data_IF_989108150184
#
_entry.id   IF_989108150184
#
_cell.length_a   1.000
_cell.length_b   1.000
_cell.length_c   1.000
_cell.angle_alpha   90.00
_cell.angle_beta   90.00
_cell.angle_gamma   90.00
#
_symmetry.space_group_name_H-M   'P 1'
#
loop_
_entity.id
_entity.type
_entity.pdbx_description
1 polymer ?
#
# COMPACT_ATOMS: atom_id res chain seq x y z
N UNK A 1 10.97 19.76 19.57
CA UNK A 1 11.50 19.68 18.44
C UNK A 1 11.25 20.01 17.56
N UNK A 2 12.09 21.45 17.04
CA UNK A 2 11.94 21.86 15.75
C UNK A 2 12.78 20.83 14.09
N UNK A 3 12.20 20.87 13.37
CA UNK A 3 12.85 20.27 12.23
C UNK A 3 12.79 21.01 10.86
N UNK A 4 13.86 20.86 10.18
CA UNK A 4 13.95 21.51 8.58
C UNK A 4 13.11 21.31 7.57
N UNK A 5 12.51 21.76 6.39
CA UNK A 5 11.90 21.19 5.46
C UNK A 5 12.47 20.25 4.60
N UNK A 6 14.24 20.38 4.37
CA UNK A 6 14.98 19.08 4.11
C UNK A 6 14.71 17.65 5.10
N UNK A 7 14.83 18.01 6.66
CA UNK A 7 14.88 17.29 7.52
C UNK A 7 13.69 16.10 6.85
N UNK A 8 12.58 17.31 7.03
CA UNK A 8 11.02 16.82 6.88
C UNK A 8 10.97 15.95 5.56
N UNK A 9 11.33 16.91 4.76
CA UNK A 9 11.28 15.56 2.82
C UNK A 9 12.11 14.53 2.91
N UNK A 10 12.96 14.44 3.66
CA UNK A 10 14.36 12.93 4.36
C UNK A 10 13.10 12.26 4.68
N UNK A 11 12.99 12.61 5.83
CA UNK A 11 11.79 11.33 6.96
C UNK A 11 11.00 11.16 5.74
N UNK A 12 10.03 11.78 5.23
CA UNK A 12 8.86 11.12 4.70
C UNK A 12 9.45 10.64 3.22
N UNK A 13 10.48 10.77 2.51
CA UNK A 13 10.62 10.01 1.35
C UNK A 13 11.10 8.74 1.83
N UNK A 14 12.06 8.68 2.89
CA UNK A 14 12.85 7.17 3.63
C UNK A 14 11.29 6.20 4.28
N UNK A 15 10.47 7.36 5.10
CA UNK A 15 8.86 6.66 5.32
C UNK A 15 8.08 6.10 4.27
N UNK A 16 8.12 6.63 3.29
CA UNK A 16 7.57 6.25 2.41
C UNK A 16 8.15 4.85 0.99
N UNK A 17 9.33 4.37 1.40
CA UNK A 17 10.08 3.32 1.11
C UNK A 17 10.86 3.69 -0.24
N UNK A 18 10.64 5.55 -0.47
CA UNK A 18 10.96 5.83 -1.93
C UNK A 18 12.70 5.68 -2.24
N UNK A 19 13.29 6.05 -1.20
CA UNK A 19 15.05 5.99 -0.70
C UNK A 19 15.58 4.21 -0.43
N UNK A 20 14.79 3.65 -1.10
CA UNK A 20 15.84 1.92 -1.36
C UNK A 20 14.69 0.95 -0.53
N UNK A 21 13.55 0.70 -0.71
CA UNK A 21 13.02 -0.26 0.02
C UNK A 21 13.17 -1.48 -0.48
N UNK A 22 13.43 -2.27 -0.37
CA UNK A 22 14.08 -3.39 -0.36
C UNK A 22 13.04 -5.16 -0.13
N UNK A 23 11.61 -4.68 0.36
CA UNK A 23 10.92 -5.44 0.45
C UNK A 23 10.03 -6.09 -0.37
N UNK A 24 9.49 -7.93 0.06
CA UNK A 24 8.32 -8.11 -0.69
C UNK A 24 7.31 -7.12 -0.55
N UNK A 25 5.89 -7.27 -1.55
CA UNK A 25 4.75 -6.71 -1.81
C UNK A 25 3.95 -6.78 -0.77
N UNK A 26 3.64 -7.62 0.35
CA UNK A 26 2.95 -7.67 1.60
C UNK A 26 3.37 -6.86 2.60
N UNK A 27 4.97 -7.06 2.95
CA UNK A 27 5.89 -5.98 3.57
C UNK A 27 5.55 -4.49 3.04
N UNK A 28 5.59 -3.92 1.68
CA UNK A 28 5.66 -2.85 1.95
C UNK A 28 3.71 -2.32 2.09
N UNK A 29 3.30 -3.06 1.54
CA UNK A 29 1.43 -2.86 2.15
C UNK A 29 1.36 -2.98 3.46
N UNK A 30 2.21 -3.46 4.13
CA UNK A 30 2.14 -3.13 5.71
C UNK A 30 2.63 -2.21 6.21
N UNK A 31 3.47 -1.81 5.69
CA UNK A 31 4.29 -0.41 5.89
C UNK A 31 3.72 0.38 5.68
N UNK A 32 3.37 0.62 4.08
CA UNK A 32 2.29 1.94 3.90
C UNK A 32 0.61 2.05 4.55
N UNK A 33 0.58 0.64 5.22
CA UNK A 33 -0.58 0.78 5.78
C UNK A 33 -2.17 0.87 4.82
N UNK A 34 -1.67 1.12 3.95
CA UNK A 34 -2.84 0.71 2.65
C UNK A 34 -1.81 1.32 1.16
N UNK A 35 -2.86 0.42 0.15
CA UNK A 35 -2.60 1.43 -1.35
C UNK A 35 -3.99 1.33 -1.63
N UNK A 36 -4.25 2.33 -2.46
CA UNK A 36 -5.49 3.21 -2.98
C UNK A 36 -5.75 1.86 -4.45
N UNK A 37 -6.41 1.89 -4.74
CA UNK A 37 -7.38 1.29 -5.84
C UNK A 37 -7.33 2.47 -6.96
N UNK A 38 -7.12 1.73 -7.94
CA UNK A 38 -7.46 3.24 -9.18
C UNK A 38 -8.01 2.71 -10.00
N UNK A 39 -9.41 2.61 -10.63
CA UNK A 39 -9.83 2.24 -11.77
C UNK A 39 -9.51 2.60 -13.34
N UNK A 40 -8.74 3.50 -13.13
CA UNK A 40 -7.73 3.59 -14.69
C UNK A 40 -7.59 2.48 -15.68
N UNK A 41 -8.09 2.33 -16.45
CA UNK A 41 -7.33 0.84 -17.44
C UNK A 41 -6.48 1.35 -18.90
N UNK A 42 -6.78 2.48 -19.47
CA UNK A 42 -6.11 3.27 -20.74
C UNK A 42 -4.72 2.80 -20.56
N UNK A 43 -4.06 3.21 -19.60
CA UNK A 43 -2.80 2.26 -18.92
C UNK A 43 -2.26 1.79 -17.91
N UNK A 44 -1.21 1.07 -17.27
CA UNK A 44 -1.13 0.47 -16.51
C UNK A 44 -1.88 1.32 -15.01
N UNK A 45 -2.41 0.75 -14.13
CA UNK A 45 -3.08 1.16 -12.96
C UNK A 45 -2.32 1.79 -11.83
N UNK A 46 -2.43 2.95 -11.18
CA UNK A 46 -2.01 3.36 -10.53
C UNK A 46 -0.51 2.84 -9.45
N UNK A 47 -2.22 1.87 -8.75
CA UNK A 47 -1.64 1.27 -7.05
C UNK A 47 -0.30 0.12 -7.83
N UNK A 48 0.04 -0.49 -9.45
CA UNK A 48 0.90 -1.16 -9.79
C UNK A 48 2.22 -0.56 -9.73
N UNK A 49 1.80 0.99 -10.15
CA UNK A 49 3.37 1.75 -10.10
C UNK A 49 3.74 2.14 -8.75
N UNK A 50 2.81 2.30 -7.86
CA UNK A 50 2.91 2.32 -6.12
C UNK A 50 3.70 1.50 -5.73
N UNK A 51 3.36 0.27 -6.31
CA UNK A 51 3.93 -1.04 -5.53
C UNK A 51 5.67 -1.41 -6.28
N UNK A 52 5.42 -0.89 -7.81
CA UNK A 52 6.46 -1.09 -8.42
C UNK A 52 7.97 -0.20 -7.72
N UNK A 53 7.09 0.81 -7.98
CA UNK A 53 8.35 2.01 -7.18
C UNK A 53 9.02 1.74 -5.84
N UNK A 54 8.78 0.89 -5.31
CA UNK A 54 9.35 0.30 -4.10
C UNK A 54 9.71 -1.27 -3.81
N UNK A 55 9.21 -1.98 -4.74
CA UNK A 55 9.54 -3.67 -4.89
C UNK A 55 9.62 -3.74 -6.16
N UNK A 56 10.61 -3.49 -6.71
CA UNK A 56 11.22 -4.07 -8.32
C UNK A 56 10.71 -5.29 -8.93
N UNK A 57 11.22 -6.19 -7.60
CA UNK A 57 10.35 -7.51 -8.04
C UNK A 57 8.81 -7.19 -8.30
N UNK A 58 8.11 -6.46 -7.75
CA UNK A 58 6.38 -6.70 -7.87
C UNK A 58 6.20 -7.34 -9.36
N UNK A 59 5.00 -7.77 -9.30
CA UNK A 59 4.43 -8.61 -10.75
C UNK A 59 2.85 -8.45 -10.50
N UNK A 60 2.34 -8.02 -11.26
CA UNK A 60 0.61 -7.56 -10.81
C UNK A 60 -0.41 -8.49 -10.32
N UNK A 61 0.08 -9.48 -10.49
CA UNK A 61 -0.52 -10.86 -10.41
C UNK A 61 -0.38 -11.53 -8.56
N UNK A 62 0.87 -10.91 -7.94
CA UNK A 62 0.60 -10.75 -6.77
C UNK A 62 -0.27 -10.54 -5.56
N UNK A 63 -0.88 -8.92 -6.09
CA UNK A 63 -2.15 -8.44 -5.29
C UNK A 63 -3.22 -9.34 -5.50
N UNK A 64 -3.69 -10.05 -6.78
CA UNK A 64 -4.29 -11.45 -6.49
C UNK A 64 -4.26 -12.37 -5.67
N UNK A 65 -3.07 -13.11 -5.93
CA UNK A 65 -2.60 -14.15 -4.80
C UNK A 65 -2.39 -13.44 -3.21
N UNK A 66 -2.25 -12.03 -3.14
CA UNK A 66 -2.41 -11.84 -2.01
C UNK A 66 -3.70 -11.60 -1.44
N UNK A 67 -4.35 -11.18 -1.72
CA UNK A 67 -5.96 -10.73 -2.02
C UNK A 67 -6.63 -11.96 -1.55
N UNK A 68 -6.58 -12.93 -2.39
CA UNK A 68 -7.76 -14.00 -2.94
C UNK A 68 -7.18 -15.36 -2.95
N UNK A 69 -5.59 -15.67 -2.66
CA UNK A 69 -5.55 -17.05 -1.93
C UNK A 69 -5.08 -16.67 -0.80
N UNK A 70 -4.25 -16.29 -0.88
CA UNK A 70 -3.37 -16.08 0.99
C UNK A 70 -4.19 -15.36 1.59
N UNK A 71 -5.09 -14.58 1.59
CA UNK A 71 -5.84 -13.78 2.78
C UNK A 71 -5.31 -12.86 3.51
N UNK A 72 -3.91 -12.19 3.16
CA UNK A 72 -2.54 -11.24 3.70
C UNK A 72 -3.54 -9.87 3.69
N UNK A 73 -3.80 -9.73 2.75
CA UNK A 73 -4.71 -8.10 2.15
C UNK A 73 -5.66 -8.37 1.95
N UNK A 74 -7.02 -7.07 2.32
CA UNK A 74 -8.26 -7.06 2.23
C UNK A 74 -8.82 -5.44 1.09
N UNK A 75 -9.87 -6.26 0.74
CA UNK A 75 -10.03 -4.50 0.08
C UNK A 75 -11.49 -4.13 0.67
N UNK A 76 -10.95 -3.17 0.95
CA UNK A 76 -12.32 -1.99 1.51
C UNK A 76 -12.45 -0.36 1.21
N UNK A 77 -13.69 0.10 1.06
CA UNK A 77 -13.14 1.60 1.25
C UNK A 77 -13.16 1.95 3.00
N UNK A 78 -11.77 2.10 2.36
CA UNK A 78 -11.15 3.49 3.51
C UNK A 78 -11.27 4.82 3.10
N UNK A 79 -10.13 5.73 3.22
CA UNK A 79 -10.04 7.43 2.55
C UNK A 79 -10.45 6.90 0.77
N UNK A 80 -10.48 5.93 0.30
CA UNK A 80 -10.26 5.41 -0.89
C UNK A 80 -10.80 4.02 -1.08
N UNK A 81 -11.46 3.34 -2.27
CA UNK A 81 -11.16 1.70 -2.25
C UNK A 81 -9.93 1.43 -2.12
N UNK A 82 -9.16 0.71 -1.72
CA UNK A 82 -7.53 -0.05 -1.04
C UNK A 82 -7.65 -1.32 -0.82
N UNK A 83 -6.34 -1.46 -0.95
CA UNK A 83 -5.65 -2.88 -0.37
C UNK A 83 -4.98 -2.35 1.00
N UNK A 84 -5.37 -3.00 1.69
CA UNK A 84 -5.55 -2.98 2.88
C UNK A 84 -4.82 -4.26 3.85
N UNK A 85 -3.47 -4.39 5.13
CA UNK A 85 -3.14 -5.39 5.64
C UNK A 85 -4.29 -5.47 6.29
N UNK A 86 -4.22 -7.39 6.29
CA UNK A 86 -5.48 -7.99 7.08
C UNK A 86 -5.41 -7.93 8.33
N UNK A 87 -3.77 -7.74 8.79
CA UNK A 87 -4.23 -7.25 10.26
C UNK A 87 -4.86 -6.09 10.96
N UNK A 88 -5.21 -6.08 10.20
CA UNK A 88 -5.91 -4.07 10.73
C UNK A 88 -7.18 -4.23 10.18
N UNK A 89 -7.89 -5.50 9.80
CA UNK A 89 -9.14 -5.50 9.38
C UNK A 89 -10.31 -5.29 10.77
N UNK A 90 -9.93 -5.20 11.90
CA UNK A 90 -10.64 -5.48 13.06
C UNK A 90 -10.84 -3.64 12.93
N UNK A 91 -9.75 -3.45 13.09
CA UNK A 91 -10.22 -1.37 12.57
C UNK A 91 -11.18 -1.35 11.29
N UNK A 92 -11.32 -1.92 10.26
CA UNK A 92 -12.72 -1.63 9.56
C UNK A 92 -13.98 -2.12 9.72
N UNK A 93 -13.74 -3.50 11.23
CA UNK A 93 -15.19 -3.67 11.29
C UNK A 93 -16.24 -2.91 11.73
N UNK A 94 -15.84 -1.75 12.80
CA UNK A 94 -16.76 -1.20 13.13
C UNK A 94 -17.51 0.56 12.06
N UNK A 95 -16.47 0.25 11.18
CA UNK A 95 -17.47 1.04 9.84
C UNK A 95 -18.21 -0.02 8.99
N UNK A 96 -17.97 -0.74 8.58
CA UNK A 96 -18.43 -1.63 7.60
C UNK A 96 -19.64 -2.16 7.81
N UNK A 97 -20.04 -2.16 9.45
CA UNK A 97 -21.40 -2.66 10.44
C UNK A 97 -22.41 -1.35 10.23
N UNK A 98 -22.03 -0.05 9.49
CA UNK A 98 -23.07 0.97 9.63
C UNK A 98 -23.34 1.18 8.62
#
# INVERSE_FOLDING_TARGET
MKISNSEAREIVIRQQGLAGFNGSTIEIINHLGYVQIDSINVIERAHHHTLWSRCPQFRPGELEDLHAKKHVVFEYWAHAMSYLPMQDYRFALPIMQR
#
